data_IF_453692773296
#
_entry.id   IF_453692773296
#
_cell.length_a   1.000
_cell.length_b   1.000
_cell.length_c   1.000
_cell.angle_alpha   90.00
_cell.angle_beta   90.00
_cell.angle_gamma   90.00
#
_symmetry.space_group_name_H-M   'P 1'
#
loop_
_entity.id
_entity.type
_entity.pdbx_description
1 polymer ?
#
# COMPACT_ATOMS: atom_id res chain seq x y z
N UNK A 1 7.23 -23.66 -14.04
CA UNK A 1 5.81 -23.60 -14.50
C UNK A 1 5.80 -21.90 -14.07
N UNK A 2 5.55 -21.09 -14.82
CA UNK A 2 5.38 -19.63 -14.89
C UNK A 2 3.20 -19.53 -13.89
N UNK A 3 4.14 -18.53 -12.59
CA UNK A 3 2.84 -18.07 -12.08
C UNK A 3 2.37 -17.21 -12.36
N UNK A 4 1.00 -16.87 -12.65
CA UNK A 4 0.42 -15.29 -12.64
C UNK A 4 -0.49 -15.26 -11.52
N UNK A 5 -0.49 -13.81 -11.02
CA UNK A 5 -1.18 -13.17 -10.18
C UNK A 5 -1.96 -12.04 -10.52
N UNK A 6 -3.40 -11.59 -10.29
CA UNK A 6 -4.00 -10.41 -10.54
C UNK A 6 -3.07 -9.25 -9.28
N UNK A 7 -2.95 -8.46 -10.79
CA UNK A 7 -2.47 -6.96 -10.27
C UNK A 7 -3.13 -6.37 -9.05
N UNK A 8 -4.34 -6.02 -9.79
CA UNK A 8 -5.55 -5.53 -8.88
C UNK A 8 -6.91 -6.41 -8.85
N UNK A 9 -7.76 -6.27 -7.43
CA UNK A 9 -8.55 -6.57 -7.10
C UNK A 9 -9.69 -6.06 -8.32
N UNK A 10 -10.27 -7.32 -9.25
CA UNK A 10 -11.35 -7.14 -9.76
C UNK A 10 -12.77 -6.72 -9.42
N UNK A 11 -13.31 -5.30 -9.95
CA UNK A 11 -14.74 -4.65 -9.37
C UNK A 11 -15.35 -5.36 -10.36
N UNK A 12 -16.24 -6.45 -9.12
CA UNK A 12 -17.81 -7.30 -10.37
C UNK A 12 -18.74 -6.48 -10.36
N UNK A 13 -18.65 -5.28 -9.82
CA UNK A 13 -19.96 -4.37 -9.73
C UNK A 13 -20.04 -3.05 -10.90
N UNK A 14 -19.10 -3.05 -11.43
CA UNK A 14 -18.36 -1.91 -12.25
C UNK A 14 -19.27 -2.03 -13.21
N UNK A 15 -19.81 -0.78 -14.00
CA UNK A 15 -20.85 -0.56 -15.14
C UNK A 15 -20.67 -1.39 -16.18
N UNK A 16 -19.00 -1.22 -16.95
CA UNK A 16 -18.82 -1.59 -17.92
C UNK A 16 -18.88 -3.53 -17.76
N UNK A 17 -18.82 -4.12 -16.92
CA UNK A 17 -19.14 -5.70 -16.92
C UNK A 17 -20.10 -6.08 -17.31
N UNK A 18 -20.24 -7.22 -18.45
CA UNK A 18 -21.33 -7.66 -19.31
C UNK A 18 -21.94 -8.70 -17.63
N UNK A 19 -23.22 -8.27 -18.12
CA UNK A 19 -24.12 -9.07 -17.04
C UNK A 19 -25.28 -9.82 -17.87
N UNK A 20 -25.07 -11.08 -17.74
CA UNK A 20 -26.13 -12.33 -18.35
C UNK A 20 -26.68 -12.53 -17.50
N UNK A 21 -28.15 -13.09 -17.83
CA UNK A 21 -29.00 -13.81 -17.22
C UNK A 21 -28.41 -15.94 -17.53
N UNK A 22 -27.81 -16.02 -16.43
CA UNK A 22 -27.27 -17.75 -16.27
C UNK A 22 -28.46 -18.33 -16.06
N UNK A 23 -29.12 -18.04 -15.40
CA UNK A 23 -30.32 -19.42 -14.92
C UNK A 23 -31.76 -18.99 -15.09
N UNK A 24 -32.80 -19.39 -15.74
CA UNK A 24 -34.09 -18.70 -15.31
C UNK A 24 -35.02 -19.84 -14.70
N UNK A 25 -35.75 -19.18 -13.79
CA UNK A 25 -37.30 -20.36 -13.82
C UNK A 25 -38.18 -20.93 -14.13
N UNK A 26 -38.21 -22.19 -14.29
CA UNK A 26 -38.67 -23.08 -15.12
C UNK A 26 -40.06 -22.79 -15.28
N UNK A 27 -40.77 -22.09 -14.46
CA UNK A 27 -42.46 -21.56 -14.16
C UNK A 27 -42.79 -20.20 -14.96
N UNK A 28 -41.77 -19.06 -14.89
CA UNK A 28 -41.97 -18.05 -14.95
C UNK A 28 -41.13 -17.47 -15.91
N UNK A 29 -39.83 -18.11 -16.59
CA UNK A 29 -38.75 -17.45 -17.72
C UNK A 29 -38.39 -16.50 -16.80
N UNK A 30 -38.47 -16.13 -15.83
CA UNK A 30 -38.01 -14.98 -14.73
C UNK A 30 -36.46 -15.56 -14.28
N UNK A 31 -35.25 -14.51 -14.72
CA UNK A 31 -34.01 -14.81 -14.31
C UNK A 31 -33.21 -14.88 -12.67
N UNK A 32 -33.42 -16.18 -12.53
CA UNK A 32 -32.64 -16.27 -11.16
C UNK A 32 -31.24 -16.14 -10.13
N UNK A 33 -30.60 -16.52 -11.57
CA UNK A 33 -29.06 -15.91 -11.33
C UNK A 33 -28.52 -15.29 -12.48
N UNK A 34 -27.60 -14.66 -12.17
CA UNK A 34 -27.01 -13.65 -13.04
C UNK A 34 -25.77 -14.14 -13.31
N UNK A 35 -24.88 -14.00 -14.44
CA UNK A 35 -23.08 -14.44 -14.34
C UNK A 35 -22.58 -12.95 -14.92
N UNK A 36 -21.92 -12.50 -14.23
CA UNK A 36 -20.92 -11.09 -14.49
C UNK A 36 -19.44 -11.66 -15.31
N UNK A 37 -19.31 -11.07 -16.67
CA UNK A 37 -18.08 -11.29 -16.82
C UNK A 37 -17.37 -9.89 -16.89
N UNK A 38 -16.17 -10.18 -15.85
CA UNK A 38 -14.99 -9.06 -15.72
C UNK A 38 -13.99 -9.32 -16.29
N UNK A 39 -13.22 -8.43 -16.49
CA UNK A 39 -11.15 -8.49 -16.98
C UNK A 39 -11.11 -7.59 -15.92
N UNK A 40 -9.60 -8.43 -16.01
CA UNK A 40 -8.74 -8.17 -14.89
C UNK A 40 -7.08 -8.57 -15.27
N UNK A 41 -6.58 -7.82 -14.91
CA UNK A 41 -5.04 -7.79 -15.87
C UNK A 41 -4.31 -8.49 -14.82
N UNK A 42 -3.17 -9.55 -15.04
CA UNK A 42 -2.35 -10.22 -14.49
C UNK A 42 -0.92 -10.54 -14.83
N UNK A 43 -0.29 -10.64 -13.57
CA UNK A 43 0.99 -10.29 -13.69
C UNK A 43 1.80 -11.57 -13.35
N UNK A 44 3.46 -11.94 -14.24
CA UNK A 44 3.74 -12.98 -13.71
C UNK A 44 3.86 -12.98 -12.34
N UNK A 45 4.60 -13.91 -11.60
CA UNK A 45 5.02 -13.86 -10.00
C UNK A 45 4.27 -14.82 -9.78
N UNK A 46 4.66 -15.48 -7.97
CA UNK A 46 4.12 -15.93 -7.14
C UNK A 46 4.04 -15.75 -5.40
N UNK A 47 3.01 -15.24 -4.95
CA UNK A 47 3.27 -14.83 -3.44
C UNK A 47 3.47 -15.35 -2.78
N UNK A 48 4.42 -14.99 -2.02
CA UNK A 48 5.46 -15.56 -0.55
C UNK A 48 4.80 -15.10 0.38
N UNK A 49 4.65 -15.49 1.65
CA UNK A 49 4.79 -14.46 2.98
C UNK A 49 5.84 -15.05 3.66
N UNK A 50 6.85 -14.38 4.33
CA UNK A 50 7.59 -14.46 5.32
C UNK A 50 7.24 -13.88 6.36
N UNK A 51 7.98 -14.25 7.98
CA UNK A 51 7.16 -13.64 9.11
C UNK A 51 8.88 -13.42 9.65
N UNK A 52 9.03 -12.31 10.25
CA UNK A 52 10.67 -11.37 10.90
C UNK A 52 10.32 -11.22 11.93
N UNK A 53 10.74 -11.64 13.02
CA UNK A 53 10.93 -10.84 14.67
C UNK A 53 11.78 -10.15 14.46
N UNK A 54 11.29 -8.68 14.98
CA UNK A 54 12.23 -7.30 14.45
C UNK A 54 13.38 -6.85 15.60
N UNK A 55 12.78 -7.76 16.61
CA UNK A 55 13.47 -7.51 18.26
C UNK A 55 13.89 -6.29 18.70
N UNK A 56 14.56 -5.70 19.65
CA UNK A 56 14.58 -4.65 20.09
C UNK A 56 15.18 -3.31 18.67
N UNK A 57 14.32 -2.00 19.41
CA UNK A 57 14.49 -0.75 18.86
C UNK A 57 16.03 -0.72 18.13
N UNK A 58 16.05 -0.50 16.56
CA UNK A 58 16.89 0.19 16.23
C UNK A 58 17.14 1.12 15.15
N UNK A 59 18.34 2.46 15.01
CA UNK A 59 18.04 3.12 14.06
C UNK A 59 18.12 2.53 12.48
N UNK A 60 17.36 2.90 11.79
CA UNK A 60 17.39 2.85 10.73
C UNK A 60 17.52 1.45 10.31
N UNK A 61 16.72 0.41 11.26
CA UNK A 61 17.09 -0.61 11.07
C UNK A 61 16.98 -1.41 9.62
N UNK A 62 17.75 -2.25 9.32
CA UNK A 62 17.43 -3.16 7.40
C UNK A 62 17.35 -5.18 8.14
N UNK A 63 16.53 -5.11 7.54
CA UNK A 63 15.49 -6.60 7.60
C UNK A 63 15.65 -6.90 5.81
N UNK A 64 16.68 -8.13 6.18
CA UNK A 64 16.70 -8.97 4.30
C UNK A 64 15.52 -9.84 4.53
N UNK A 65 14.91 -9.47 3.48
CA UNK A 65 14.39 -10.98 3.06
C UNK A 65 14.90 -12.28 2.72
N UNK A 66 14.11 -13.28 3.21
CA UNK A 66 14.74 -14.61 2.64
C UNK A 66 14.27 -15.11 1.14
N UNK A 67 13.12 -14.18 0.81
CA UNK A 67 12.38 -14.83 -0.95
C UNK A 67 13.67 -14.16 -1.62
N UNK A 68 14.29 -15.12 -2.13
CA UNK A 68 15.13 -14.70 -3.24
C UNK A 68 14.00 -13.74 -4.66
N UNK A 69 14.86 -12.89 -5.36
CA UNK A 69 14.14 -12.73 -6.55
C UNK A 69 12.73 -11.86 -6.57
N UNK A 70 12.57 -11.03 -5.09
CA UNK A 70 11.69 -10.41 -4.81
C UNK A 70 11.49 -8.81 -6.01
N UNK A 71 10.53 -9.50 -6.84
CA UNK A 71 10.06 -8.09 -7.68
C UNK A 71 9.11 -6.80 -6.93
N UNK A 72 8.42 -7.28 -6.17
CA UNK A 72 7.55 -6.28 -5.20
C UNK A 72 7.32 -6.57 -3.53
N UNK A 73 7.18 -5.67 -2.97
CA UNK A 73 6.39 -6.37 -1.72
C UNK A 73 5.57 -5.58 -1.57
N UNK A 74 4.54 -6.59 -1.70
CA UNK A 74 3.19 -6.13 -1.61
C UNK A 74 2.25 -5.78 -0.27
N UNK A 75 2.95 -6.40 0.80
CA UNK A 75 2.24 -5.75 2.34
C UNK A 75 3.21 -6.04 2.83
N UNK A 76 3.14 -5.17 4.41
CA UNK A 76 4.06 -5.35 5.64
C UNK A 76 3.25 -5.13 7.13
N UNK A 77 3.06 -6.19 7.74
CA UNK A 77 2.30 -5.64 8.38
C UNK A 77 2.56 -6.56 10.14
N UNK A 78 2.83 -5.25 11.20
CA UNK A 78 3.37 -5.83 12.32
C UNK A 78 1.60 -6.97 13.17
N UNK A 79 2.52 -6.95 14.56
CA UNK A 79 1.64 -8.34 15.28
C UNK A 79 0.18 -7.47 15.39
N UNK A 80 0.52 -6.57 15.70
CA UNK A 80 -0.96 -5.55 16.10
C UNK A 80 -1.64 -5.25 15.00
N UNK A 81 -1.41 -5.66 13.82
CA UNK A 81 -2.06 -5.38 12.27
C UNK A 81 -2.27 -3.94 11.46
N UNK A 82 -0.74 -3.00 12.57
CA UNK A 82 -0.37 -2.20 11.75
C UNK A 82 0.21 -2.25 10.21
N UNK A 83 -0.22 -1.40 9.55
CA UNK A 83 0.29 -2.06 7.96
C UNK A 83 1.55 -0.47 7.94
N UNK A 84 2.58 -1.18 7.32
CA UNK A 84 4.03 -0.23 7.03
C UNK A 84 3.84 -0.02 5.46
N UNK A 85 4.35 0.80 5.00
CA UNK A 85 4.13 1.53 3.63
C UNK A 85 5.53 1.31 2.98
N UNK A 86 5.41 1.18 1.78
CA UNK A 86 6.71 1.92 0.65
C UNK A 86 6.94 3.04 0.57
N UNK A 87 7.68 3.76 0.27
CA UNK A 87 7.82 5.07 0.01
C UNK A 87 9.70 5.20 -0.97
N UNK A 88 9.22 6.41 -1.95
CA UNK A 88 11.21 6.25 -2.06
C UNK A 88 11.88 6.35 -1.57
N UNK A 89 11.78 7.43 -0.61
CA UNK A 89 12.51 7.97 0.63
C UNK A 89 11.84 8.05 1.70
N UNK A 90 12.61 7.81 2.91
CA UNK A 90 12.42 7.76 4.32
C UNK A 90 11.35 9.01 4.84
N UNK A 91 12.04 10.45 4.10
CA UNK A 91 11.58 11.26 4.16
C UNK A 91 10.03 11.75 3.78
N UNK A 92 9.87 10.74 2.66
CA UNK A 92 8.45 11.23 2.56
C UNK A 92 7.11 10.36 3.67
N UNK A 93 6.48 11.35 3.95
CA UNK A 93 5.72 10.87 4.37
C UNK A 93 4.14 10.92 4.31
N UNK A 94 3.95 11.33 3.15
CA UNK A 94 2.82 11.30 2.43
C UNK A 94 2.66 10.08 1.12
N UNK A 95 1.73 9.26 1.24
CA UNK A 95 1.23 8.69 -0.03
C UNK A 95 -0.11 8.97 -0.62
N UNK A 96 0.15 8.54 -2.28
CA UNK A 96 -1.51 8.74 -2.63
C UNK A 96 -1.73 7.16 -3.17
N UNK A 97 -3.25 7.74 -2.51
CA UNK A 97 -4.48 6.09 -2.78
C UNK A 97 -5.37 6.54 -3.04
N UNK A 98 -5.74 5.66 -4.22
CA UNK A 98 -6.94 5.38 -5.00
C UNK A 98 -8.56 5.34 -3.88
N UNK A 99 -8.92 6.07 -3.74
CA UNK A 99 -10.61 6.25 -2.93
C UNK A 99 -11.74 5.96 -4.10
N UNK A 100 -13.01 5.22 -3.84
CA UNK A 100 -13.63 5.00 -5.34
C UNK A 100 -14.21 6.12 -4.50
N UNK A 101 -14.97 6.72 -6.11
CA UNK A 101 -15.14 8.34 -6.05
C UNK A 101 -16.81 7.93 -6.06
N UNK A 102 -17.28 8.60 -4.89
CA UNK A 102 -18.93 8.54 -4.71
C UNK A 102 -19.45 9.64 -4.90
N UNK A 103 -19.14 10.48 -5.70
CA UNK A 103 -19.76 11.83 -6.51
C UNK A 103 -20.59 11.48 -7.68
N UNK A 104 -21.04 12.12 -7.78
CA UNK A 104 -22.29 12.30 -9.51
C UNK A 104 -21.65 11.44 -10.33
N UNK A 105 -20.37 12.07 -10.70
CA UNK A 105 -19.33 11.65 -12.03
C UNK A 105 -18.32 10.08 -11.53
N UNK A 106 -18.80 9.89 -10.55
CA UNK A 106 -17.86 8.46 -9.73
C UNK A 106 -18.13 7.09 -11.73
N UNK A 107 -19.13 7.37 -12.63
CA UNK A 107 -19.31 6.61 -13.62
C UNK A 107 -18.08 7.01 -14.81
N UNK A 108 -17.43 8.11 -14.84
CA UNK A 108 -16.32 8.88 -15.71
C UNK A 108 -15.44 8.61 -15.05
N UNK A 109 -15.11 8.80 -13.79
CA UNK A 109 -14.13 8.71 -12.72
C UNK A 109 -14.68 8.33 -11.67
N UNK A 110 -13.86 6.98 -11.71
CA UNK A 110 -14.16 5.77 -10.95
C UNK A 110 -13.11 6.16 -9.59
N UNK A 111 -12.36 6.59 -9.86
CA UNK A 111 -11.25 7.02 -8.74
C UNK A 111 -10.64 8.14 -8.80
N UNK A 112 -10.48 8.49 -6.88
CA UNK A 112 -9.96 10.24 -6.84
C UNK A 112 -8.91 9.86 -6.01
N UNK A 113 -7.75 9.97 -6.56
CA UNK A 113 -6.17 10.31 -5.68
C UNK A 113 -6.17 10.83 -4.48
N UNK A 114 -6.08 10.38 -3.40
CA UNK A 114 -6.18 11.39 -2.09
C UNK A 114 -4.90 10.82 -1.16
N UNK A 115 -4.16 11.94 -0.43
CA UNK A 115 -2.84 11.91 0.21
C UNK A 115 -3.24 11.37 1.44
N UNK A 116 -2.51 10.64 1.88
CA UNK A 116 -3.25 9.75 3.04
C UNK A 116 -0.89 10.27 3.78
N UNK A 117 -1.30 10.27 5.67
CA UNK A 117 0.22 10.47 5.81
C UNK A 117 0.39 9.12 6.54
N UNK A 118 1.44 8.34 6.47
CA UNK A 118 2.23 7.13 6.32
C UNK A 118 3.46 7.43 7.01
N UNK A 119 2.90 7.37 9.01
CA UNK A 119 4.32 7.53 10.32
C UNK A 119 4.97 6.31 9.97
N UNK A 120 4.19 5.00 9.53
CA UNK A 120 5.14 3.54 9.57
C UNK A 120 5.37 3.40 7.88
N UNK A 121 6.35 3.23 7.45
CA UNK A 121 6.99 3.28 6.00
C UNK A 121 8.41 2.76 6.45
N UNK A 122 8.67 1.79 4.98
CA UNK A 122 10.03 1.40 5.12
C UNK A 122 10.40 1.56 2.83
N UNK A 123 11.49 1.40 2.57
CA UNK A 123 12.56 2.02 1.86
C UNK A 123 12.52 0.51 1.40
N UNK A 124 12.63 0.38 0.04
CA UNK A 124 13.08 -1.16 -0.02
C UNK A 124 14.51 -0.87 -1.36
N UNK A 125 15.78 -1.54 -0.60
CA UNK A 125 16.97 -1.59 -1.34
C UNK A 125 17.42 -2.87 -1.81
N UNK A 126 17.85 -2.64 -3.13
CA UNK A 126 18.09 -4.49 -3.71
C UNK A 126 19.86 -3.83 -3.82
N UNK A 127 20.37 -5.16 -3.00
CA UNK A 127 21.97 -5.47 -3.04
C UNK A 127 22.23 -6.40 -3.90
N UNK A 128 22.74 -6.73 -4.72
CA UNK A 128 23.12 -7.55 -5.31
C UNK A 128 21.90 -8.58 -5.77
N UNK A 129 22.24 -9.70 -5.08
CA UNK A 129 20.52 -11.05 -5.23
C UNK A 129 19.29 -10.81 -3.88
N UNK A 130 19.69 -9.66 -3.26
CA UNK A 130 19.05 -9.35 -1.83
C UNK A 130 18.18 -8.31 -1.75
N UNK A 131 17.59 -8.33 -1.21
CA UNK A 131 16.42 -7.42 -0.71
C UNK A 131 16.16 -7.18 0.47
N UNK A 132 16.36 -6.03 0.53
CA UNK A 132 16.62 -5.05 2.29
C UNK A 132 15.48 -4.24 2.39
N UNK A 133 14.35 -4.29 3.65
CA UNK A 133 13.63 -3.10 3.95
C UNK A 133 14.29 -1.91 5.06
N UNK A 134 14.52 -1.09 4.25
CA UNK A 134 15.13 0.06 5.91
C UNK A 134 13.77 0.61 6.22
N UNK A 135 13.84 0.97 7.53
CA UNK A 135 12.92 1.63 8.41
C UNK A 135 13.71 2.96 9.04
N UNK A 136 12.96 3.67 9.33
CA UNK A 136 13.46 4.93 10.02
C UNK A 136 14.18 4.74 11.27
N UNK A 137 14.02 5.69 12.24
CA UNK A 137 14.56 5.68 13.61
C UNK A 137 13.51 5.86 14.47
N UNK A 138 12.37 6.26 14.14
CA UNK A 138 11.31 6.80 15.48
C UNK A 138 10.80 5.76 16.03
N UNK A 139 10.28 5.96 17.64
CA UNK A 139 9.88 5.01 17.98
C UNK A 139 8.25 4.54 18.11
N UNK A 140 7.45 3.88 18.09
CA UNK A 140 6.41 3.19 17.97
C UNK A 140 5.38 4.03 18.98
N UNK A 141 6.36 4.31 20.55
CA UNK A 141 5.78 4.78 22.07
C UNK A 141 5.48 6.23 21.62
N UNK A 142 5.95 6.79 20.64
CA UNK A 142 5.85 8.15 20.38
C UNK A 142 5.10 8.83 19.64
N UNK A 143 3.59 7.99 18.87
CA UNK A 143 2.77 8.17 18.25
C UNK A 143 1.61 8.46 18.97
N UNK A 144 1.76 7.90 20.57
CA UNK A 144 0.48 8.18 21.35
C UNK A 144 0.68 9.65 21.58
N UNK A 145 1.86 10.58 21.07
CA UNK A 145 1.63 12.14 21.11
C UNK A 145 0.37 12.27 19.91
N UNK A 146 -0.28 13.17 20.32
CA UNK A 146 -0.92 13.32 19.24
C UNK A 146 -0.15 14.69 18.50
N UNK A 147 -0.33 13.97 17.27
CA UNK A 147 0.46 14.42 15.91
C UNK A 147 -0.82 15.22 15.77
N UNK A 148 -0.74 16.75 16.18
CA UNK A 148 -1.58 17.99 15.65
C UNK A 148 -1.11 18.30 14.29
N UNK A 149 -2.23 17.59 13.10
CA UNK A 149 -1.85 17.67 11.70
C UNK A 149 -1.91 19.93 11.70
N UNK A 150 -0.58 19.86 11.03
CA UNK A 150 -0.32 21.51 11.17
C UNK A 150 -1.59 22.10 9.88
N UNK A 151 -2.79 22.59 10.05
CA UNK A 151 -3.76 23.38 9.75
C UNK A 151 -3.12 23.62 8.31
N UNK A 152 -1.91 24.21 8.25
CA UNK A 152 -1.29 24.18 6.73
C UNK A 152 -1.21 23.29 5.70
N UNK A 153 -1.12 21.73 6.59
CA UNK A 153 -0.92 20.70 5.52
C UNK A 153 -2.15 19.96 5.07
N UNK A 154 -3.17 20.81 6.24
CA UNK A 154 -4.61 20.07 5.61
C UNK A 154 -5.32 21.05 5.05
N UNK A 155 -5.15 22.53 5.00
CA UNK A 155 -5.84 23.82 3.91
C UNK A 155 -5.34 24.39 2.60
N UNK A 156 -4.58 23.05 2.39
CA UNK A 156 -3.97 23.60 0.67
C UNK A 156 -4.77 23.21 -0.54
N UNK A 157 -5.47 21.83 0.15
CA UNK A 157 -6.74 21.68 -1.02
C UNK A 157 -7.68 21.89 -1.20
N UNK A 158 -8.36 22.62 -0.23
CA UNK A 158 -9.51 23.49 -0.66
C UNK A 158 -10.14 24.41 -1.42
N UNK A 159 -9.08 25.08 -2.19
CA UNK A 159 -9.20 26.32 -2.90
C UNK A 159 -8.46 25.68 -4.11
N UNK A 160 -8.54 24.68 -5.02
CA UNK A 160 -7.78 24.45 -6.28
C UNK A 160 -6.85 24.98 -6.60
N UNK A 161 -6.41 25.60 -5.75
CA UNK A 161 -4.68 26.55 -6.27
C UNK A 161 -3.77 25.24 -6.19
N UNK A 162 -2.70 25.23 -7.40
CA UNK A 162 -2.04 24.28 -7.67
C UNK A 162 -0.34 25.29 -6.53
N UNK A 163 -0.86 24.62 -4.80
CA UNK A 163 0.09 25.73 -4.87
C UNK A 163 1.43 24.59 -5.03
N UNK A 164 2.32 24.48 -5.44
CA UNK A 164 3.79 24.06 -5.56
C UNK A 164 3.89 24.72 -4.21
N UNK A 165 3.96 23.60 -3.23
CA UNK A 165 4.50 24.49 -2.22
C UNK A 165 5.89 24.41 -2.01
N UNK A 166 5.90 26.04 -1.42
CA UNK A 166 7.57 26.18 -1.07
C UNK A 166 7.47 25.59 0.38
N UNK A 167 7.09 24.60 0.76
CA UNK A 167 7.44 24.21 1.75
C UNK A 167 8.49 23.68 1.84
N UNK A 168 9.21 24.28 2.92
CA UNK A 168 10.80 24.34 2.48
C UNK A 168 11.01 22.76 3.33
N UNK A 169 11.51 22.26 2.84
CA UNK A 169 11.94 20.68 3.22
C UNK A 169 12.96 21.49 4.46
N UNK A 170 12.36 21.37 5.25
CA UNK A 170 12.95 21.43 6.74
C UNK A 170 13.23 20.12 7.51
N UNK A 171 14.57 19.64 6.97
CA UNK A 171 15.41 18.77 8.13
C UNK A 171 15.54 18.49 9.31
N UNK A 172 15.06 19.78 10.08
CA UNK A 172 14.99 19.40 11.70
C UNK A 172 13.78 19.19 12.00
N UNK A 173 12.61 19.59 10.66
CA UNK A 173 11.17 18.37 11.04
C UNK A 173 11.22 17.23 11.17
N UNK A 174 12.26 16.51 10.32
CA UNK A 174 12.51 15.19 9.77
C UNK A 174 12.78 14.44 10.77
N UNK A 175 13.65 15.29 11.39
CA UNK A 175 14.71 15.04 12.87
C UNK A 175 14.03 14.86 14.08
N UNK A 176 13.46 15.95 14.29
CA UNK A 176 12.31 16.20 15.29
C UNK A 176 11.04 15.45 15.31
N UNK A 177 10.67 15.46 14.74
CA UNK A 177 8.94 15.24 15.13
C UNK A 177 8.71 13.92 14.28
N UNK A 178 8.88 13.93 12.70
CA UNK A 178 8.76 12.23 11.82
C UNK A 178 10.04 11.63 11.99
N UNK A 179 11.08 11.65 12.22
CA UNK A 179 12.37 10.96 12.65
C UNK A 179 12.11 9.73 11.57
N UNK A 180 12.08 10.05 10.10
CA UNK A 180 12.21 9.32 8.96
C UNK A 180 11.20 7.93 9.36
N UNK A 181 10.65 7.60 9.56
CA UNK A 181 9.17 6.77 10.53
C UNK A 181 9.62 6.24 11.45
N UNK A 182 8.74 5.20 11.56
CA UNK A 182 8.39 4.22 12.49
C UNK A 182 9.01 3.09 12.22
N UNK A 183 10.05 2.49 13.41
CA UNK A 183 11.11 1.30 13.27
C UNK A 183 10.13 0.22 14.48
N UNK A 184 9.51 -0.76 13.71
CA UNK A 184 9.63 -2.28 14.12
C UNK A 184 10.56 -2.38 15.36
N UNK A 185 9.32 -2.42 16.69
CA UNK A 185 10.76 -3.24 17.49
C UNK A 185 9.92 -4.23 18.19
N UNK A 186 10.13 -5.41 18.89
CA UNK A 186 9.47 -5.62 19.49
C UNK A 186 8.33 -6.41 19.43
N UNK A 187 8.19 -6.77 18.04
CA UNK A 187 7.20 -7.18 17.04
C UNK A 187 7.66 -8.23 16.19
N UNK A 188 6.39 -8.73 15.32
CA UNK A 188 6.69 -9.70 14.26
C UNK A 188 6.09 -8.76 13.27
N UNK A 189 7.20 -9.07 12.07
CA UNK A 189 6.45 -8.70 10.87
C UNK A 189 5.63 -9.38 10.09
N UNK A 190 4.33 -9.64 9.30
CA UNK A 190 4.35 -10.32 8.33
C UNK A 190 4.65 -9.77 6.85
N UNK A 191 5.25 -10.35 6.04
CA UNK A 191 5.55 -9.53 4.76
C UNK A 191 5.18 -10.38 3.59
N UNK A 192 3.94 -9.81 2.91
CA UNK A 192 3.79 -10.57 1.89
C UNK A 192 4.67 -9.86 0.61
N UNK A 193 5.48 -11.02 -0.18
CA UNK A 193 6.21 -9.98 -1.97
C UNK A 193 5.62 -11.49 -2.28
N UNK A 194 5.91 -10.14 -4.26
CA UNK A 194 5.66 -11.03 -5.52
C UNK A 194 7.21 -11.43 -5.71
N UNK A 195 7.69 -12.91 -5.68
CA UNK A 195 8.65 -13.28 -6.39
C UNK A 195 8.71 -13.59 -7.78
N UNK A 196 9.31 -12.93 -8.50
CA UNK A 196 9.31 -13.70 -10.36
C UNK A 196 10.47 -15.23 -9.92
N UNK A 197 10.05 -16.33 -10.02
CA UNK A 197 10.30 -17.78 -10.41
C UNK A 197 10.95 -18.08 -11.42
N UNK A 198 12.19 -17.33 -11.67
CA UNK A 198 12.81 -17.47 -12.74
C UNK A 198 13.74 -18.59 -12.42
N UNK A 199 13.00 -20.06 -12.60
CA UNK A 199 13.96 -21.18 -12.89
C UNK A 199 14.57 -20.90 -13.52
N UNK A 200 16.55 -20.70 -14.23
CA UNK A 200 17.20 -21.11 -14.68
C UNK A 200 17.23 -22.08 -15.11
#
# INVERSE_FOLDING_TARGET
QTGYVLAEDVRLDHPSNQVVAARFSGVAGTPTHYAVKATGQVISGVFETETVDTGAHEKFKKIRLSTPNVVEVVSVKDRAGNEYFEVEHLSQNVIFKDVANKGSDKDDIPAILKPFVVPRRFVVERLKNHTYLQFGYGSGKELSSPSIVEPSDVVLQRHAKSYTTDVTFDPSKLLTTDKFGICPSDTRLTIVTRSNTNSS
#
